data_IF_204196310375
#
_entry.id   IF_204196310375
#
_cell.length_a   1.000
_cell.length_b   1.000
_cell.length_c   1.000
_cell.angle_alpha   90.00
_cell.angle_beta   90.00
_cell.angle_gamma   90.00
#
_symmetry.space_group_name_H-M   'P 1'
#
loop_
_entity.id
_entity.type
_entity.pdbx_description
1 polymer ?
#
# COMPACT_ATOMS: atom_id res chain seq x y z
N UNK A 1 -21.39 13.34 30.98
CA UNK A 1 -20.17 14.21 30.37
C UNK A 1 -20.62 13.49 28.90
N UNK A 2 -22.14 13.16 28.70
CA UNK A 2 -22.36 12.50 27.41
C UNK A 2 -23.07 13.96 26.49
N UNK A 3 -23.29 15.13 26.87
CA UNK A 3 -24.35 16.00 26.15
C UNK A 3 -22.71 17.29 25.48
N UNK A 4 -21.79 16.81 25.11
CA UNK A 4 -20.80 18.06 25.01
C UNK A 4 -20.44 17.22 23.43
N UNK A 5 -20.73 15.77 23.60
CA UNK A 5 -20.18 15.42 22.01
C UNK A 5 -21.09 15.74 21.14
N UNK A 6 -22.11 15.73 21.40
CA UNK A 6 -23.52 15.77 20.45
C UNK A 6 -23.42 17.38 20.07
N UNK A 7 -23.18 18.37 20.64
CA UNK A 7 -22.95 19.27 20.60
C UNK A 7 -21.40 20.30 19.91
N UNK A 8 -20.74 19.26 19.57
CA UNK A 8 -19.54 19.50 18.67
C UNK A 8 -20.01 19.32 17.93
N UNK A 9 -20.57 17.83 17.26
CA UNK A 9 -21.16 17.45 15.72
C UNK A 9 -22.12 18.49 15.26
N UNK A 10 -22.93 18.84 15.83
CA UNK A 10 -23.82 19.87 15.56
C UNK A 10 -23.41 21.03 15.04
N UNK A 11 -22.50 21.47 16.10
CA UNK A 11 -21.80 22.79 15.32
C UNK A 11 -21.07 22.12 14.23
N UNK A 12 -20.21 21.43 13.91
CA UNK A 12 -19.64 20.92 12.60
C UNK A 12 -20.41 21.48 11.68
N UNK A 13 -21.58 20.50 11.81
CA UNK A 13 -22.39 20.33 10.84
C UNK A 13 -23.11 21.29 9.92
N UNK A 14 -23.13 22.48 11.12
CA UNK A 14 -23.50 23.83 10.81
C UNK A 14 -22.62 24.93 10.34
N UNK A 15 -21.34 24.91 10.61
CA UNK A 15 -20.45 25.40 9.69
C UNK A 15 -20.50 24.99 8.29
N UNK A 16 -20.76 24.04 8.30
CA UNK A 16 -20.52 22.97 6.95
C UNK A 16 -21.97 23.20 5.87
N UNK A 17 -22.95 23.88 6.80
CA UNK A 17 -23.93 24.20 5.94
C UNK A 17 -23.96 25.86 5.51
N UNK A 18 -23.23 26.34 6.39
CA UNK A 18 -23.20 27.39 6.34
C UNK A 18 -22.46 28.31 4.88
N UNK A 19 -21.17 27.07 4.86
CA UNK A 19 -19.90 27.05 4.19
C UNK A 19 -20.73 27.09 2.52
N UNK A 20 -21.60 25.96 2.21
CA UNK A 20 -22.02 25.16 1.54
C UNK A 20 -22.80 26.30 0.85
N UNK A 21 -23.81 26.83 1.69
CA UNK A 21 -24.57 28.18 1.35
C UNK A 21 -24.30 29.33 0.97
N UNK A 22 -23.10 29.38 1.73
CA UNK A 22 -21.93 30.71 1.12
C UNK A 22 -21.20 30.64 -0.20
N UNK A 23 -21.40 29.21 -0.93
CA UNK A 23 -20.74 29.16 -2.26
C UNK A 23 -21.83 29.11 -2.94
N UNK A 24 -22.94 28.71 -2.90
CA UNK A 24 -24.46 28.84 -3.81
C UNK A 24 -24.49 30.02 -3.85
N UNK A 25 -24.37 31.19 -3.39
CA UNK A 25 -24.56 32.63 -3.32
C UNK A 25 -22.98 32.99 -4.15
N UNK A 26 -22.75 32.49 -3.77
CA UNK A 26 -21.12 33.08 -4.24
C UNK A 26 -21.16 32.52 -6.40
N UNK A 27 -21.72 31.51 -6.52
CA UNK A 27 -21.75 31.09 -7.87
C UNK A 27 -23.28 31.85 -8.39
N UNK A 28 -24.19 31.71 -7.77
CA UNK A 28 -25.61 32.93 -8.24
C UNK A 28 -25.09 34.31 -8.47
N UNK A 29 -23.90 34.68 -8.02
CA UNK A 29 -23.28 35.89 -8.07
C UNK A 29 -22.78 35.69 -9.62
N UNK A 30 -22.01 34.82 -9.83
CA UNK A 30 -20.99 34.46 -11.07
C UNK A 30 -22.35 34.95 -12.34
N UNK A 31 -23.89 33.94 -11.87
CA UNK A 31 -24.79 33.87 -13.31
C UNK A 31 -25.55 35.04 -13.69
N UNK A 32 -25.45 36.43 -12.84
CA UNK A 32 -25.80 37.23 -13.58
C UNK A 32 -25.58 37.74 -14.77
N UNK A 33 -26.47 36.97 -16.20
CA UNK A 33 -26.88 37.37 -17.17
C UNK A 33 -25.94 38.54 -18.38
N UNK A 34 -25.53 38.27 -18.91
CA UNK A 34 -25.75 39.30 -20.31
C UNK A 34 -24.56 38.58 -21.59
N UNK A 35 -25.70 38.49 -22.90
CA UNK A 35 -25.51 38.49 -23.83
C UNK A 35 -24.64 37.33 -24.37
N UNK A 36 -26.07 37.16 -25.98
CA UNK A 36 -25.52 36.13 -26.87
C UNK A 36 -24.77 36.85 -27.63
N UNK A 37 -24.12 36.04 -28.17
CA UNK A 37 -23.24 35.48 -30.10
C UNK A 37 -22.48 34.87 -29.59
N UNK A 38 -22.23 33.84 -30.42
CA UNK A 38 -21.25 32.84 -30.86
C UNK A 38 -20.30 33.17 -31.78
N UNK A 39 -19.11 33.45 -31.92
CA UNK A 39 -18.01 32.97 -32.91
C UNK A 39 -16.56 33.83 -32.94
N UNK A 40 -15.83 33.79 -32.12
CA UNK A 40 -13.97 33.78 -33.17
C UNK A 40 -12.75 32.80 -32.08
N UNK A 41 -12.00 32.85 -32.47
CA UNK A 41 -10.75 32.00 -32.09
C UNK A 41 -10.04 32.91 -31.20
N UNK A 42 -9.03 32.62 -30.52
CA UNK A 42 -7.52 32.63 -30.43
C UNK A 42 -6.76 32.35 -28.68
N UNK A 43 -5.76 32.33 -28.75
CA UNK A 43 -4.66 32.27 -27.65
C UNK A 43 -5.11 31.97 -26.56
N UNK A 44 -4.38 30.80 -25.95
CA UNK A 44 -4.67 30.79 -24.64
C UNK A 44 -3.28 31.18 -23.88
N UNK A 45 -3.18 31.81 -22.82
CA UNK A 45 -1.83 32.03 -22.40
C UNK A 45 -2.04 31.23 -20.75
N UNK A 46 -0.98 31.31 -20.42
CA UNK A 46 -0.23 29.81 -19.23
C UNK A 46 -0.72 30.57 -18.11
N UNK A 47 -1.90 29.57 -17.89
CA UNK A 47 -2.14 29.77 -16.78
C UNK A 47 -1.49 29.23 -15.67
N UNK A 48 -0.74 29.52 -14.59
CA UNK A 48 0.20 28.53 -13.70
C UNK A 48 -0.65 27.62 -12.92
N UNK A 49 -0.76 26.53 -13.10
CA UNK A 49 -0.97 25.46 -12.15
C UNK A 49 -0.75 25.27 -10.68
N UNK A 50 -1.21 26.94 -10.26
CA UNK A 50 -1.13 26.24 -8.65
C UNK A 50 -2.00 25.18 -8.35
N UNK A 51 -1.49 23.33 -7.97
CA UNK A 51 -2.24 22.76 -7.93
C UNK A 51 -2.83 23.34 -6.36
N UNK A 52 -3.24 23.33 -5.65
CA UNK A 52 -4.17 23.91 -4.58
C UNK A 52 -4.77 22.23 -4.33
N UNK A 53 -4.92 22.10 -3.10
CA UNK A 53 -4.59 20.41 -2.35
C UNK A 53 -6.21 20.12 -3.01
N UNK A 54 -6.40 18.79 -4.20
CA UNK A 54 -7.72 18.12 -3.86
C UNK A 54 -8.42 18.00 -2.59
N UNK A 55 -9.68 18.29 -2.09
CA UNK A 55 -10.25 18.07 -0.66
C UNK A 55 -10.93 16.61 -0.69
N UNK A 56 -10.29 16.21 -1.51
CA UNK A 56 -10.84 14.26 -1.73
C UNK A 56 -9.71 13.57 -1.32
N UNK A 57 -8.98 13.88 -0.83
CA UNK A 57 -8.20 12.88 -0.07
C UNK A 57 -9.07 12.24 0.61
N UNK A 58 -8.91 11.09 1.34
CA UNK A 58 -9.92 10.23 2.29
C UNK A 58 -7.92 10.21 3.15
N UNK A 59 -7.84 10.89 4.45
CA UNK A 59 -6.83 10.50 4.72
C UNK A 59 -6.60 8.82 5.32
N UNK A 60 -5.44 8.42 4.50
CA UNK A 60 -5.74 7.02 4.57
C UNK A 60 -4.93 6.45 6.04
N UNK A 61 -6.09 5.77 7.33
CA UNK A 61 -5.12 5.62 8.52
C UNK A 61 -4.33 5.41 8.75
N UNK A 62 -3.60 5.88 9.96
CA UNK A 62 -2.04 6.13 10.31
C UNK A 62 -1.53 4.95 10.31
N UNK A 63 -1.99 3.69 10.30
CA UNK A 63 -0.78 2.35 9.91
C UNK A 63 -1.15 2.09 9.00
N UNK A 64 -1.90 2.27 7.91
CA UNK A 64 -2.53 2.14 6.37
C UNK A 64 -0.45 2.95 5.71
N UNK A 65 -0.71 4.37 5.89
CA UNK A 65 0.63 5.41 6.01
C UNK A 65 1.91 4.68 6.51
N UNK A 66 2.08 4.12 7.28
CA UNK A 66 2.75 4.17 7.88
C UNK A 66 3.24 2.14 6.93
N UNK A 67 2.42 1.42 6.75
CA UNK A 67 2.74 0.47 6.02
C UNK A 67 3.42 0.92 4.48
N UNK A 68 2.43 1.90 3.84
CA UNK A 68 2.93 2.51 2.65
C UNK A 68 4.38 2.93 2.99
N UNK A 69 4.72 3.65 3.59
CA UNK A 69 6.48 4.40 4.00
C UNK A 69 7.29 3.20 4.29
N UNK A 70 6.83 1.84 4.76
CA UNK A 70 7.69 0.85 5.27
C UNK A 70 7.71 -0.05 3.73
N UNK A 71 7.04 0.04 2.72
CA UNK A 71 6.92 -0.72 1.95
C UNK A 71 8.25 0.45 0.49
N UNK A 72 8.00 1.62 0.77
CA UNK A 72 8.63 2.39 0.23
C UNK A 72 10.08 2.74 0.82
N UNK A 73 10.54 2.41 1.75
CA UNK A 73 11.68 2.40 2.95
C UNK A 73 12.50 1.38 2.58
N UNK A 74 11.74 -0.07 2.50
CA UNK A 74 12.24 -0.80 3.04
C UNK A 74 12.75 -1.97 1.69
N UNK A 75 11.21 -2.46 1.01
CA UNK A 75 10.71 -3.31 0.24
C UNK A 75 11.62 -2.68 -1.09
N UNK A 76 11.52 -1.46 -1.28
CA UNK A 76 11.55 -0.94 -3.10
C UNK A 76 13.19 -1.31 -2.85
N UNK A 77 14.10 -0.27 -2.16
CA UNK A 77 15.46 -0.09 -1.94
C UNK A 77 15.91 -1.63 -1.99
N UNK A 78 15.63 -2.81 -1.45
CA UNK A 78 15.59 -3.97 -1.51
C UNK A 78 15.51 -4.50 -2.92
N UNK A 79 14.20 -4.79 -3.72
CA UNK A 79 13.62 -4.65 -5.07
C UNK A 79 14.61 -4.31 -6.14
N UNK A 80 15.28 -2.85 -5.79
CA UNK A 80 16.28 -2.45 -6.36
C UNK A 80 17.68 -3.22 -6.57
N UNK A 81 17.70 -3.13 -5.78
CA UNK A 81 19.68 -4.19 -5.26
C UNK A 81 19.22 -5.63 -5.79
N UNK A 82 18.58 -6.33 -5.36
CA UNK A 82 18.38 -7.66 -6.10
C UNK A 82 17.58 -7.39 -7.95
N UNK A 83 17.54 -6.30 -8.35
CA UNK A 83 17.25 -6.17 -9.81
C UNK A 83 18.89 -5.58 -10.34
N UNK A 84 19.66 -5.29 -9.67
CA UNK A 84 21.37 -5.06 -9.94
C UNK A 84 22.22 -6.29 -10.26
N UNK A 85 21.19 -7.46 -9.12
CA UNK A 85 21.78 -8.46 -9.38
C UNK A 85 21.24 -9.39 -10.23
N UNK A 86 19.94 -9.13 -10.66
CA UNK A 86 19.37 -9.76 -11.78
C UNK A 86 19.15 -11.16 -11.48
N UNK A 87 18.19 -12.00 -12.93
CA UNK A 87 18.69 -13.24 -12.66
C UNK A 87 17.17 -13.66 -11.85
N UNK A 88 17.34 -14.85 -10.89
CA UNK A 88 16.28 -15.65 -10.30
C UNK A 88 16.39 -14.71 -9.04
N UNK A 89 17.22 -14.08 -8.24
CA UNK A 89 17.18 -12.86 -7.49
C UNK A 89 16.09 -11.79 -7.52
N UNK A 90 16.47 -11.42 -8.60
CA UNK A 90 15.68 -9.80 -9.44
C UNK A 90 13.79 -10.74 -9.57
N UNK A 91 13.97 -11.74 -10.14
CA UNK A 91 12.50 -12.81 -10.33
C UNK A 91 12.05 -12.37 -8.92
N UNK A 92 12.50 -13.21 -7.86
CA UNK A 92 11.85 -13.25 -6.35
C UNK A 92 11.39 -12.38 -6.13
N UNK A 93 12.51 -11.11 -6.27
CA UNK A 93 12.38 -10.04 -5.24
C UNK A 93 11.00 -9.25 -5.86
N UNK A 94 10.63 -9.68 -7.49
CA UNK A 94 9.75 -8.66 -8.02
C UNK A 94 8.22 -9.64 -7.16
N UNK A 95 8.27 -11.18 -7.02
CA UNK A 95 7.62 -11.60 -6.01
C UNK A 95 7.29 -10.86 -5.14
N UNK A 96 8.32 -11.05 -4.32
CA UNK A 96 8.26 -10.39 -2.73
C UNK A 96 7.50 -8.71 -3.00
N UNK A 97 7.84 -8.17 -3.75
CA UNK A 97 7.14 -6.42 -4.28
C UNK A 97 5.50 -6.87 -4.42
N UNK A 98 5.29 -7.62 -5.09
CA UNK A 98 3.82 -7.97 -5.46
C UNK A 98 3.20 -8.38 -4.18
N UNK A 99 3.39 -9.29 -3.86
CA UNK A 99 3.16 -9.68 -2.46
C UNK A 99 2.99 -8.47 -1.66
N UNK A 100 3.68 -7.23 -1.32
CA UNK A 100 3.39 -6.39 -0.38
C UNK A 100 2.29 -5.79 -0.99
N UNK A 101 2.29 -5.38 -2.60
CA UNK A 101 1.17 -4.46 -3.24
C UNK A 101 0.00 -5.15 -2.69
N UNK A 102 -0.18 -6.63 -3.20
CA UNK A 102 -1.60 -7.14 -2.94
C UNK A 102 -1.62 -6.79 -1.11
N UNK A 103 -0.69 -6.81 -0.32
CA UNK A 103 -1.22 -7.14 0.91
C UNK A 103 -1.48 -5.59 1.24
N UNK A 104 -1.37 -4.61 0.34
CA UNK A 104 -1.62 -2.95 0.79
C UNK A 104 -3.05 -3.37 0.17
N UNK A 105 -3.44 -3.38 -0.88
CA UNK A 105 -5.06 -3.71 -1.57
C UNK A 105 -5.65 -4.29 -0.29
N UNK A 106 -5.52 -5.48 0.07
CA UNK A 106 -6.14 -6.23 1.61
C UNK A 106 -6.49 -5.34 2.27
N UNK A 107 -5.42 -4.75 2.70
CA UNK A 107 -5.04 -3.73 3.89
C UNK A 107 -6.51 -2.54 3.84
N UNK A 108 -6.21 -2.26 2.62
CA UNK A 108 -7.34 -0.98 2.32
C UNK A 108 -8.60 -1.41 2.35
N UNK A 109 -9.02 -2.64 2.20
CA UNK A 109 -10.16 -3.50 2.15
C UNK A 109 -10.99 -3.20 2.93
N UNK A 110 -9.52 -3.40 4.21
CA UNK A 110 -10.46 -3.94 5.56
C UNK A 110 -10.61 -2.29 6.67
N UNK A 111 -10.69 -1.11 5.82
CA UNK A 111 -10.66 -0.20 5.95
C UNK A 111 -12.42 0.32 5.48
N UNK A 112 -12.70 -0.43 5.03
CA UNK A 112 -14.22 -0.31 4.56
C UNK A 112 -15.32 -1.44 4.11
N UNK A 113 -14.67 -2.90 4.89
CA UNK A 113 -15.63 -3.22 5.37
C UNK A 113 -14.97 -4.53 6.29
N UNK A 114 -16.74 -5.22 7.00
CA UNK A 114 -16.24 -6.04 7.94
C UNK A 114 -15.45 -7.35 7.77
N UNK A 115 -15.32 -7.92 8.66
CA UNK A 115 -14.55 -9.83 7.91
C UNK A 115 -15.90 -10.09 7.66
N UNK A 116 -15.24 -10.71 6.35
CA UNK A 116 -16.52 -11.99 5.41
C UNK A 116 -16.32 -12.63 5.81
N UNK A 117 -17.00 -13.61 5.14
CA UNK A 117 -17.03 -15.26 5.36
C UNK A 117 -15.72 -16.21 5.30
N UNK A 118 -15.44 -17.40 5.51
CA UNK A 118 -14.38 -17.78 5.08
C UNK A 118 -14.14 -17.88 3.79
N UNK A 119 -14.62 -18.35 2.71
CA UNK A 119 -14.76 -18.78 1.19
C UNK A 119 -13.92 -16.90 0.63
N UNK A 120 -14.95 -16.18 0.91
CA UNK A 120 -14.80 -14.64 0.58
C UNK A 120 -13.32 -14.36 1.30
N UNK A 121 -13.14 -14.42 2.03
CA UNK A 121 -11.56 -14.19 2.79
C UNK A 121 -10.39 -14.82 1.93
N UNK A 122 -10.83 -16.40 1.66
CA UNK A 122 -9.71 -16.63 1.07
C UNK A 122 -9.43 -16.55 -0.41
N UNK A 123 -10.39 -15.92 -0.95
CA UNK A 123 -10.26 -14.79 -2.07
C UNK A 123 -9.89 -13.99 -2.58
N UNK A 124 -10.35 -13.23 -1.52
CA UNK A 124 -9.41 -11.90 -0.89
C UNK A 124 -7.64 -11.99 -1.23
N UNK A 125 -7.63 -13.11 -0.40
CA UNK A 125 -5.88 -13.15 -0.23
C UNK A 125 -5.16 -13.78 -1.45
N UNK A 126 -5.76 -14.70 -2.07
CA UNK A 126 -5.75 -15.34 -3.20
C UNK A 126 -4.25 -14.43 -3.83
N UNK A 127 -4.64 -13.20 -4.04
CA UNK A 127 -3.95 -12.61 -4.94
C UNK A 127 -1.71 -12.55 -3.93
N UNK A 128 -2.28 -12.25 -3.15
CA UNK A 128 -1.36 -12.49 -2.09
C UNK A 128 -0.92 -13.64 -1.77
N UNK A 129 -1.72 -14.82 -1.82
CA UNK A 129 -0.82 -16.05 -1.93
C UNK A 129 -0.34 -16.56 -3.28
N UNK A 130 -0.96 -16.36 -3.95
CA UNK A 130 0.11 -16.20 -5.41
C UNK A 130 1.20 -15.86 -5.53
N UNK A 131 1.68 -14.79 -4.68
CA UNK A 131 3.05 -14.27 -4.57
C UNK A 131 3.72 -14.78 -4.18
N UNK A 132 3.66 -15.38 -3.00
CA UNK A 132 4.26 -15.69 -1.57
C UNK A 132 4.62 -17.54 -2.64
N UNK A 133 3.91 -18.00 -3.48
CA UNK A 133 4.20 -19.18 -3.90
C UNK A 133 5.14 -19.33 -5.06
N UNK A 134 5.05 -18.02 -5.92
CA UNK A 134 5.93 -17.88 -6.53
C UNK A 134 6.96 -17.40 -6.07
N UNK A 135 7.46 -16.90 -5.38
CA UNK A 135 8.55 -16.49 -4.57
C UNK A 135 9.23 -18.04 -3.69
N UNK A 136 8.63 -18.72 -3.39
CA UNK A 136 8.77 -20.49 -2.99
C UNK A 136 9.11 -21.12 -4.23
N UNK A 137 8.51 -20.86 -4.98
CA UNK A 137 8.25 -22.14 -6.13
C UNK A 137 10.34 -21.21 -6.89
N UNK A 138 10.23 -20.36 -7.14
CA UNK A 138 11.36 -19.54 -7.79
C UNK A 138 12.71 -20.15 -6.84
N UNK A 139 12.66 -20.87 -5.69
CA UNK A 139 13.73 -21.35 -4.77
C UNK A 139 13.77 -22.99 -5.21
N UNK A 140 12.32 -23.39 -4.94
CA UNK A 140 12.11 -24.82 -4.78
C UNK A 140 12.50 -25.31 -6.22
N UNK A 141 12.58 -24.31 -7.90
CA UNK A 141 12.76 -24.86 -8.84
C UNK A 141 14.39 -24.66 -9.07
N UNK A 142 15.28 -24.16 -7.99
CA UNK A 142 16.74 -23.86 -8.49
C UNK A 142 17.59 -24.15 -7.21
N UNK A 143 17.18 -25.67 -6.51
CA UNK A 143 18.26 -26.21 -5.75
C UNK A 143 19.83 -25.92 -5.99
N UNK A 144 20.05 -26.38 -7.12
CA UNK A 144 21.34 -26.09 -7.47
C UNK A 144 21.99 -25.23 -7.89
N UNK A 145 21.52 -24.03 -7.91
CA UNK A 145 21.89 -22.59 -8.33
C UNK A 145 22.84 -21.71 -7.01
N UNK A 146 23.76 -21.50 -7.46
CA UNK A 146 24.61 -20.39 -6.77
C UNK A 146 23.67 -19.65 -5.57
N UNK A 147 22.82 -18.75 -6.24
CA UNK A 147 22.23 -18.01 -5.62
C UNK A 147 20.96 -18.49 -4.58
N UNK A 148 20.77 -20.38 -4.65
CA UNK A 148 19.96 -20.51 -3.80
C UNK A 148 20.10 -20.38 -2.50
N UNK A 149 21.33 -19.83 -1.42
CA UNK A 149 21.25 -19.40 -0.23
C UNK A 149 20.13 -18.63 0.09
N UNK A 150 20.47 -17.60 -0.73
CA UNK A 150 19.61 -16.20 -1.90
C UNK A 150 18.35 -16.07 -1.32
N UNK A 151 17.86 -17.42 -2.28
CA UNK A 151 16.03 -17.44 -2.74
C UNK A 151 15.69 -18.40 -1.15
N UNK A 152 16.35 -19.41 -0.63
CA UNK A 152 16.15 -19.63 0.62
C UNK A 152 15.86 -18.63 1.51
N UNK A 153 16.68 -17.91 1.96
CA UNK A 153 16.75 -16.60 3.11
C UNK A 153 15.22 -15.83 2.63
N UNK A 154 14.80 -15.73 1.20
CA UNK A 154 13.88 -14.84 0.72
C UNK A 154 12.40 -15.85 0.81
N UNK A 155 12.43 -17.05 0.68
CA UNK A 155 11.09 -18.03 0.34
C UNK A 155 11.28 -18.44 1.78
N UNK A 156 11.79 -18.62 3.09
CA UNK A 156 11.45 -18.90 4.02
C UNK A 156 10.68 -17.44 4.80
N UNK A 157 11.32 -16.11 4.72
CA UNK A 157 10.83 -15.14 4.92
C UNK A 157 9.57 -14.52 4.30
N UNK A 158 9.31 -14.77 3.05
CA UNK A 158 8.04 -13.96 2.30
C UNK A 158 6.79 -14.77 2.65
N UNK A 159 6.64 -16.23 3.83
CA UNK A 159 5.51 -16.28 4.20
C UNK A 159 5.23 -15.28 5.32
N UNK A 160 5.72 -14.34 5.78
CA UNK A 160 5.36 -13.90 6.65
C UNK A 160 4.31 -13.04 6.62
N UNK A 161 3.64 -12.87 5.21
CA UNK A 161 2.48 -11.95 4.98
C UNK A 161 1.44 -12.89 4.66
N UNK A 162 1.18 -14.17 5.37
CA UNK A 162 0.16 -14.59 5.80
C UNK A 162 -0.29 -14.41 7.04
N UNK A 163 0.61 -13.34 7.73
CA UNK A 163 0.17 -12.95 8.98
C UNK A 163 -1.38 -12.66 8.69
N UNK A 164 -2.14 -11.96 8.27
CA UNK A 164 -3.14 -11.54 8.46
C UNK A 164 -4.43 -12.52 7.85
N UNK A 165 -4.11 -13.77 7.87
CA UNK A 165 -4.80 -15.24 8.43
C UNK A 165 -4.44 -15.62 9.63
N UNK A 166 -3.46 -15.27 10.43
CA UNK A 166 -3.62 -15.75 11.88
C UNK A 166 -3.81 -15.09 13.01
N UNK A 167 -4.90 -15.55 13.29
CA UNK A 167 -6.29 -14.81 14.64
C UNK A 167 -5.51 -15.09 15.85
N UNK A 168 -4.66 -15.45 16.56
CA UNK A 168 -3.86 -15.53 17.62
C UNK A 168 -2.68 -15.13 17.15
N UNK A 169 -1.76 -13.98 18.00
CA UNK A 169 -0.94 -13.35 17.93
C UNK A 169 0.30 -13.90 16.66
N UNK A 170 -0.35 -12.79 15.95
CA UNK A 170 -0.10 -12.77 14.49
C UNK A 170 1.53 -12.15 14.36
N UNK A 171 2.02 -11.40 15.20
CA UNK A 171 3.59 -11.10 15.46
C UNK A 171 4.17 -12.04 15.60
N UNK A 172 4.08 -13.05 16.35
CA UNK A 172 4.80 -14.75 16.51
C UNK A 172 5.08 -15.11 15.15
N UNK A 173 3.89 -15.09 14.34
CA UNK A 173 4.39 -15.74 12.93
C UNK A 173 5.27 -15.15 12.09
N UNK A 174 5.03 -13.40 12.44
CA UNK A 174 6.33 -12.65 11.29
C UNK A 174 7.50 -12.55 12.14
N UNK A 175 7.57 -13.11 13.30
CA UNK A 175 9.21 -13.48 14.40
C UNK A 175 9.66 -14.93 14.03
N UNK A 176 8.76 -15.69 13.76
CA UNK A 176 9.78 -17.24 13.12
C UNK A 176 9.61 -17.08 11.46
N UNK A 177 9.05 -16.23 10.89
CA UNK A 177 9.31 -16.04 9.54
C UNK A 177 10.75 -15.21 9.63
N UNK A 178 11.02 -14.40 10.22
CA UNK A 178 11.95 -13.51 10.35
C UNK A 178 13.17 -14.44 10.88
N UNK A 179 13.03 -15.17 11.85
CA UNK A 179 14.48 -16.07 12.44
C UNK A 179 15.20 -16.75 11.18
N UNK A 180 14.35 -17.57 10.54
CA UNK A 180 14.59 -18.11 9.56
C UNK A 180 15.29 -17.59 8.26
N UNK A 181 14.73 -16.44 7.92
CA UNK A 181 15.13 -15.51 6.99
C UNK A 181 16.75 -14.93 7.53
N UNK A 182 16.68 -14.78 8.67
CA UNK A 182 17.97 -14.10 9.47
C UNK A 182 19.19 -15.40 9.93
N UNK A 183 18.49 -16.55 9.79
CA UNK A 183 19.35 -17.77 9.54
C UNK A 183 20.26 -17.44 8.39
N UNK A 184 19.67 -17.82 7.42
CA UNK A 184 20.26 -18.02 5.84
C UNK A 184 20.69 -16.48 5.61
N UNK A 185 20.09 -15.36 5.82
CA UNK A 185 21.04 -13.97 5.66
C UNK A 185 22.06 -13.96 6.63
N UNK A 186 22.31 -14.71 7.76
CA UNK A 186 23.79 -14.50 8.45
C UNK A 186 24.94 -15.78 7.58
N UNK A 187 24.51 -16.71 7.38
CA UNK A 187 25.01 -17.42 6.27
C UNK A 187 25.82 -17.16 5.22
N UNK A 188 25.09 -16.34 4.29
CA UNK A 188 25.61 -15.16 3.28
C UNK A 188 26.37 -13.85 3.77
N UNK A 189 26.08 -13.29 4.86
CA UNK A 189 27.00 -12.27 5.30
C UNK A 189 28.76 -13.15 5.44
N UNK A 190 28.18 -14.29 6.28
CA UNK A 190 29.46 -14.90 6.62
C UNK A 190 30.47 -15.42 5.43
N UNK A 191 29.57 -16.00 4.40
CA UNK A 191 30.22 -16.68 3.18
C UNK A 191 30.88 -15.08 2.29
N UNK A 192 30.68 -14.48 2.26
CA UNK A 192 31.35 -13.16 1.62
C UNK A 192 32.29 -12.32 2.98
N UNK A 193 31.79 -12.32 3.92
CA UNK A 193 33.17 -11.96 4.95
C UNK A 193 34.49 -12.57 4.51
N UNK A 194 34.32 -13.96 4.48
CA UNK A 194 35.42 -14.87 4.25
C UNK A 194 36.07 -15.30 3.23
N UNK A 195 35.40 -14.62 2.02
CA UNK A 195 36.18 -14.44 0.47
C UNK A 195 36.80 -12.79 0.24
#
# INVERSE_FOLDING_TARGET
>A
MANQVGMHNVSTLLRRLEAVVSRLEDLAATFDVSGIDPTSKSTAPATKSQSDPSPYEDDLPPWLNAFDSFVESSVQPYVNLSSLLGGLVSQQANAVLRGFQEQRKFLLITTKATKPDAPTLAELLEPTKNAILAAVDTQASNRFNESFTHLTAVADGIRMLAWVNVQSRPFVYVEDAFGSAQFFGNKLLKAQADG
#
